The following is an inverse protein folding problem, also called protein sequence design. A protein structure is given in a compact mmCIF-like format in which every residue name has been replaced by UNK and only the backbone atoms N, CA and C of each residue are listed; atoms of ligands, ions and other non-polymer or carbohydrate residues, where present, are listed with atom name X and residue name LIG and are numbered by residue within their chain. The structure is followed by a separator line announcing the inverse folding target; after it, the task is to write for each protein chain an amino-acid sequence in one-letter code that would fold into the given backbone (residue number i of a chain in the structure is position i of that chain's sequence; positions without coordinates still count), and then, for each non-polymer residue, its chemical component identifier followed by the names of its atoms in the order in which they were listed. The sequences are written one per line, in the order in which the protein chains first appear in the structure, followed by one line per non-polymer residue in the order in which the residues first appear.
data_IF_754626575514
#
_entry.id   IF_754626575514
#
_cell.length_a   1.000
_cell.length_b   1.000
_cell.length_c   1.000
_cell.angle_alpha   90.00
_cell.angle_beta   90.00
_cell.angle_gamma   90.00
#
_symmetry.space_group_name_H-M   'P 1'
#
loop_
_entity.id
_entity.type
_entity.pdbx_description
1 polymer ?
#
# COMPACT_ATOMS: atom_id res chain seq x y z
N UNK A 1 -11.92 -15.34 19.49
CA UNK A 1 -11.26 -16.32 19.70
C UNK A 1 -10.29 -16.67 18.71
N UNK A 2 -9.39 -17.72 19.91
CA UNK A 2 -8.11 -18.17 18.94
C UNK A 2 -8.67 -20.02 19.22
N UNK A 3 -8.87 -20.75 17.64
CA UNK A 3 -9.06 -21.87 17.58
C UNK A 3 -7.65 -22.66 17.13
N UNK A 4 -7.04 -24.04 17.78
CA UNK A 4 -5.82 -24.14 17.65
C UNK A 4 -6.39 -25.74 16.48
N UNK A 5 -6.43 -25.99 15.79
CA UNK A 5 -6.96 -27.62 15.60
C UNK A 5 -5.96 -28.20 14.86
N UNK A 6 -5.03 -27.89 14.46
CA UNK A 6 -3.15 -28.79 14.34
C UNK A 6 -2.33 -27.61 14.82
N UNK A 7 -0.90 -28.04 15.57
CA UNK A 7 -0.06 -27.31 15.82
C UNK A 7 0.62 -26.08 14.69
N UNK A 8 -0.13 -26.63 13.02
CA UNK A 8 0.34 -25.44 12.38
C UNK A 8 -0.66 -24.73 11.74
N UNK A 9 -2.21 -24.92 12.72
CA UNK A 9 -3.31 -24.06 12.11
C UNK A 9 -3.90 -23.07 12.87
N UNK A 10 -3.73 -21.94 12.80
CA UNK A 10 -4.41 -21.17 14.23
C UNK A 10 -5.57 -20.41 13.07
N UNK A 11 -6.65 -20.30 14.12
CA UNK A 11 -8.13 -19.71 12.99
C UNK A 11 -7.92 -18.51 13.70
N UNK A 12 -7.49 -17.57 13.36
CA UNK A 12 -7.41 -16.18 14.42
C UNK A 12 -9.13 -15.00 13.99
N UNK A 13 -9.71 -14.45 14.91
CA UNK A 13 -10.59 -13.23 14.62
C UNK A 13 -9.81 -12.68 13.47
N UNK A 14 -10.62 -12.38 12.29
CA UNK A 14 -10.04 -11.94 11.10
C UNK A 14 -9.81 -9.96 12.07
N UNK A 15 -9.34 -9.07 11.17
CA UNK A 15 -8.82 -7.50 11.56
C UNK A 15 -10.19 -7.36 10.70
N UNK A 16 -11.09 -6.26 12.00
CA UNK A 16 -12.27 -6.06 11.41
C UNK A 16 -11.89 -4.99 9.98
N UNK A 17 -12.84 -4.86 9.29
CA UNK A 17 -12.83 -4.10 8.39
C UNK A 17 -12.82 -2.44 8.54
N UNK A 18 -11.17 -1.91 8.21
CA UNK A 18 -11.15 -0.71 8.64
C UNK A 18 -11.65 0.43 8.03
N UNK A 19 -12.06 0.08 6.65
CA UNK A 19 -12.55 0.88 5.63
C UNK A 19 -13.47 1.60 6.21
N UNK A 20 -14.23 3.12 5.72
CA UNK A 20 -15.25 3.35 6.33
C UNK A 20 -15.59 3.91 5.26
N UNK A 21 -16.74 4.67 4.93
CA UNK A 21 -17.31 5.51 3.44
C UNK A 21 -16.45 6.58 3.50
N UNK A 22 -15.54 7.54 2.82
CA UNK A 22 -14.77 8.99 2.77
C UNK A 22 -13.73 8.29 3.44
N UNK A 23 -13.06 6.71 4.34
CA UNK A 23 -11.69 6.98 4.41
C UNK A 23 -11.63 5.24 4.35
N UNK A 24 -10.39 5.36 2.84
CA UNK A 24 -9.47 4.08 2.63
C UNK A 24 -9.04 3.71 3.69
N UNK A 25 -9.18 2.16 4.57
CA UNK A 25 -7.74 1.69 4.89
C UNK A 25 -6.55 0.77 4.42
N UNK A 26 -5.54 1.61 3.93
CA UNK A 26 -4.94 0.86 3.08
C UNK A 26 -3.68 0.70 4.10
N UNK A 27 -2.78 -0.52 3.87
CA UNK A 27 -1.60 -0.72 4.65
C UNK A 27 -0.35 -0.32 3.75
N UNK A 28 0.65 0.84 3.55
CA UNK A 28 1.50 0.64 2.90
C UNK A 28 2.52 -0.33 2.30
N UNK A 29 2.20 -1.22 1.90
CA UNK A 29 3.08 -2.25 0.96
C UNK A 29 3.84 -1.22 -0.07
N UNK A 30 4.29 -0.72 0.06
CA UNK A 30 4.56 0.18 -1.44
C UNK A 30 6.50 -0.74 -1.77
N UNK A 31 6.29 -1.03 -2.81
CA UNK A 31 7.63 -1.69 -3.81
C UNK A 31 8.26 -0.82 -4.48
N UNK A 32 7.53 0.28 -4.71
CA UNK A 32 8.15 1.62 -5.30
C UNK A 32 7.63 3.11 -4.55
N UNK A 33 9.35 3.67 -3.55
CA UNK A 33 9.04 4.72 -3.33
C UNK A 33 9.65 6.12 -4.17
N UNK A 34 9.02 7.04 -4.55
CA UNK A 34 9.47 7.93 -5.25
C UNK A 34 10.71 8.29 -5.28
N UNK A 35 11.00 8.80 -3.87
CA UNK A 35 12.64 9.33 -3.88
C UNK A 35 13.59 8.40 -3.39
N UNK A 36 13.23 7.46 -3.14
CA UNK A 36 14.46 5.86 -3.19
C UNK A 36 14.85 5.97 -4.65
N UNK A 37 13.75 5.78 -5.76
CA UNK A 37 13.70 5.18 -7.44
C UNK A 37 13.96 6.88 -7.68
N UNK A 38 14.59 7.66 -7.69
CA UNK A 38 14.24 9.17 -8.68
C UNK A 38 14.98 8.74 -10.16
N UNK A 39 16.08 8.40 -9.85
CA UNK A 39 16.72 8.02 -11.34
C UNK A 39 16.37 7.10 -12.06
N UNK A 40 15.68 5.87 -12.11
CA UNK A 40 15.05 5.13 -12.48
C UNK A 40 13.67 6.17 -12.97
N UNK A 41 12.77 6.59 -12.15
CA UNK A 41 12.03 7.52 -12.41
C UNK A 41 11.16 8.57 -13.04
N UNK A 42 12.74 9.46 -13.26
CA UNK A 42 12.72 10.77 -14.03
C UNK A 42 13.16 10.06 -15.94
N UNK A 43 13.52 9.11 -15.84
CA UNK A 43 13.27 8.53 -17.25
C UNK A 43 11.53 8.91 -17.86
N UNK A 44 10.71 8.56 -16.99
CA UNK A 44 9.35 8.48 -17.53
C UNK A 44 8.55 9.97 -16.67
N UNK A 45 9.03 10.85 -15.60
CA UNK A 45 8.73 11.87 -15.35
C UNK A 45 10.39 12.67 -15.38
N UNK A 46 10.33 13.97 -16.45
CA UNK A 46 10.99 14.29 -16.55
C UNK A 46 11.09 15.52 -15.17
N UNK A 47 12.38 16.46 -15.03
CA UNK A 47 12.18 17.38 -14.03
C UNK A 47 11.12 18.93 -14.67
N UNK A 48 11.23 18.80 -15.56
CA UNK A 48 9.80 19.59 -15.71
C UNK A 48 8.58 19.40 -15.52
N UNK A 49 8.29 18.17 -15.52
CA UNK A 49 6.95 17.73 -15.08
C UNK A 49 6.54 18.14 -13.59
N UNK A 50 8.12 18.10 -12.79
CA UNK A 50 7.62 18.50 -11.14
C UNK A 50 8.28 17.86 -10.78
N UNK A 51 8.41 18.04 -9.10
CA UNK A 51 8.82 16.92 -8.12
C UNK A 51 8.12 15.64 -8.10
N UNK A 52 9.39 15.15 -7.51
CA UNK A 52 9.38 13.47 -7.48
C UNK A 52 8.58 12.93 -6.57
N UNK A 53 7.83 13.96 -5.44
CA UNK A 53 7.28 13.69 -4.57
C UNK A 53 5.61 13.56 -5.30
N UNK A 54 5.29 14.11 -6.69
CA UNK A 54 4.11 14.60 -7.24
C UNK A 54 3.64 12.84 -7.38
N UNK A 55 4.59 12.02 -7.69
CA UNK A 55 3.89 10.33 -7.92
C UNK A 55 4.05 9.67 -6.60
N UNK A 56 2.57 9.00 -6.79
CA UNK A 56 2.29 8.41 -5.62
C UNK A 56 2.95 7.01 -5.62
N UNK A 57 3.75 6.61 -4.38
CA UNK A 57 3.81 5.37 -4.21
C UNK A 57 3.09 4.34 -4.81
N UNK A 58 3.61 3.17 -5.25
CA UNK A 58 2.53 2.31 -5.32
C UNK A 58 3.26 0.57 -5.20
N UNK A 59 2.48 0.00 -4.06
CA UNK A 59 2.10 -1.31 -3.47
C UNK A 59 1.69 -2.33 -4.42
N UNK A 60 1.96 -3.16 -3.93
CA UNK A 60 1.22 -4.81 -4.19
C UNK A 60 -0.01 -4.75 -3.78
N UNK A 61 -0.76 -4.01 -3.07
CA UNK A 61 -1.65 -4.13 -2.03
C UNK A 61 -2.98 -4.08 -2.99
N UNK A 62 -4.04 -4.72 -2.99
CA UNK A 62 -5.11 -3.86 -3.87
C UNK A 62 -5.59 -2.78 -2.75
N UNK A 63 -5.47 -1.24 -3.24
CA UNK A 63 -6.12 -0.35 -2.37
C UNK A 63 -7.14 -0.19 -2.48
N UNK A 64 -8.49 0.47 -1.37
CA UNK A 64 -9.77 0.75 -1.24
C UNK A 64 -9.18 2.29 -1.58
N UNK A 65 -8.98 3.24 -2.48
CA UNK A 65 -8.68 4.30 -2.80
C UNK A 65 -9.76 5.17 -3.01
N UNK A 66 -10.16 6.36 -2.40
CA UNK A 66 -11.15 7.26 -2.67
C UNK A 66 -10.51 8.44 -2.67
N UNK A 67 -10.59 9.06 -4.02
CA UNK A 67 -9.77 10.56 -5.14
C UNK A 67 -10.78 11.50 -4.85
#
# INVERSE_FOLDING_TARGET
YVLMAEPDHLIIKPIPNLSKGGSPAAFPFFYIEPKKYEKVLRKFFPENEGPITNIDPIGNSPVIIEK
#
